data_IF_230676362912
#
_entry.id   IF_230676362912
#
_cell.length_a   1.000
_cell.length_b   1.000
_cell.length_c   1.000
_cell.angle_alpha   90.00
_cell.angle_beta   90.00
_cell.angle_gamma   90.00
#
_symmetry.space_group_name_H-M   'P 1'
#
loop_
_entity.id
_entity.type
_entity.pdbx_description
1 polymer ?
#
# COMPACT_ATOMS: atom_id res chain seq x y z
N UNK A 1 -17.64 36.94 5.71
CA UNK A 1 -17.95 35.84 5.38
C UNK A 1 -17.25 34.63 6.31
N UNK A 2 -17.57 34.77 7.62
CA UNK A 2 -16.90 33.95 8.57
C UNK A 2 -17.82 33.43 9.80
N UNK A 3 -18.02 31.99 9.21
CA UNK A 3 -18.53 31.16 9.76
C UNK A 3 -18.01 29.96 9.85
N UNK A 4 -16.97 30.12 10.00
CA UNK A 4 -16.42 28.13 10.79
C UNK A 4 -17.48 28.72 12.24
N UNK A 5 -18.50 28.17 12.60
CA UNK A 5 -19.41 27.30 13.83
C UNK A 5 -18.13 26.29 14.40
N UNK A 6 -17.72 26.54 15.01
CA UNK A 6 -17.66 25.61 16.37
C UNK A 6 -17.62 23.48 15.81
N UNK A 7 -17.41 23.01 15.33
CA UNK A 7 -17.52 21.90 14.76
C UNK A 7 -17.06 21.46 16.37
N UNK A 8 -18.34 21.25 17.24
CA UNK A 8 -18.02 20.54 18.33
C UNK A 8 -17.53 18.64 18.26
N UNK A 9 -16.61 18.82 18.73
CA UNK A 9 -16.32 17.17 18.21
C UNK A 9 -16.53 16.11 18.56
N UNK A 10 -17.98 15.61 17.75
CA UNK A 10 -18.74 14.48 17.86
C UNK A 10 -17.81 13.14 18.08
N UNK A 11 -18.26 12.31 18.85
CA UNK A 11 -18.27 11.25 19.41
C UNK A 11 -18.39 10.23 17.43
N UNK A 12 -17.49 9.75 16.54
CA UNK A 12 -18.06 8.65 15.72
C UNK A 12 -18.03 7.47 15.84
N UNK A 13 -19.23 6.81 15.69
CA UNK A 13 -19.68 5.35 15.81
C UNK A 13 -19.52 4.97 14.00
N UNK A 14 -18.80 3.72 14.24
CA UNK A 14 -18.87 2.90 12.69
C UNK A 14 -19.94 2.05 12.27
N UNK A 15 -21.01 2.32 13.26
CA UNK A 15 -22.32 1.39 13.56
C UNK A 15 -23.18 0.86 14.09
N UNK A 16 -24.74 1.69 13.39
CA UNK A 16 -25.77 1.80 14.38
C UNK A 16 -26.29 0.57 15.65
N UNK A 17 -25.61 -0.60 15.31
CA UNK A 17 -25.37 -2.12 15.84
C UNK A 17 -24.34 -1.85 17.04
N UNK A 18 -22.87 -0.89 16.47
CA UNK A 18 -22.03 -0.86 18.24
C UNK A 18 -23.00 0.22 18.79
N UNK A 19 -23.51 1.26 18.77
CA UNK A 19 -24.41 1.80 19.82
C UNK A 19 -25.48 1.05 20.77
N UNK A 20 -26.23 0.21 19.82
CA UNK A 20 -26.41 -0.64 20.61
C UNK A 20 -26.04 -1.35 21.25
N UNK A 21 -24.80 -2.10 20.88
CA UNK A 21 -24.07 -3.12 21.60
C UNK A 21 -23.33 -2.21 23.01
N UNK A 22 -22.96 -1.00 22.85
CA UNK A 22 -22.63 -0.14 24.23
C UNK A 22 -23.57 0.05 24.62
N UNK A 23 -24.33 0.49 24.46
CA UNK A 23 -25.86 0.56 25.29
C UNK A 23 -26.52 -0.89 26.06
N UNK A 24 -26.10 -2.44 25.71
CA UNK A 24 -26.68 -3.33 26.20
C UNK A 24 -25.20 -4.03 27.30
N UNK A 25 -23.49 -3.48 26.81
CA UNK A 25 -22.74 -3.57 27.75
C UNK A 25 -22.38 -3.15 29.19
N UNK A 26 -22.93 -1.24 28.41
CA UNK A 26 -23.34 -0.57 29.83
C UNK A 26 -24.13 -0.77 30.63
N UNK A 27 -25.67 -1.52 30.10
CA UNK A 27 -26.74 -1.97 31.01
C UNK A 27 -26.35 -2.79 31.62
N UNK A 28 -25.26 -3.74 31.11
CA UNK A 28 -24.97 -5.15 32.02
C UNK A 28 -24.34 -4.99 32.73
N UNK A 29 -23.43 -4.42 32.33
CA UNK A 29 -22.10 -3.81 33.43
C UNK A 29 -22.79 -3.13 34.54
N UNK A 30 -24.15 -2.27 34.56
CA UNK A 30 -24.25 -1.52 35.66
C UNK A 30 -25.26 -2.58 36.48
N UNK A 31 -25.99 -3.28 35.91
CA UNK A 31 -26.98 -4.21 36.44
C UNK A 31 -26.02 -5.30 37.33
N UNK A 32 -25.27 -6.00 36.82
CA UNK A 32 -23.48 -6.59 37.12
C UNK A 32 -23.44 -5.92 38.58
N UNK A 33 -23.02 -4.75 38.86
CA UNK A 33 -22.34 -4.45 39.65
C UNK A 33 -23.35 -3.69 41.06
N UNK A 34 -24.64 -3.61 40.71
CA UNK A 34 -26.00 -3.81 41.24
C UNK A 34 -25.84 -5.24 42.08
N UNK A 35 -26.28 -6.31 41.70
CA UNK A 35 -26.07 -7.50 42.01
C UNK A 35 -24.87 -7.56 42.92
N UNK A 36 -23.99 -7.28 42.51
CA UNK A 36 -22.58 -7.87 43.55
C UNK A 36 -23.34 -7.12 44.99
N UNK A 37 -23.40 -5.59 44.78
CA UNK A 37 -23.74 -4.58 45.71
C UNK A 37 -24.75 -5.42 46.49
N UNK A 38 -25.72 -6.56 46.15
CA UNK A 38 -26.65 -7.64 46.86
C UNK A 38 -28.03 -6.50 46.41
N UNK A 39 -28.11 -5.95 45.43
CA UNK A 39 -29.46 -5.21 45.29
C UNK A 39 -30.49 -6.61 44.80
N UNK A 40 -31.47 -6.66 45.18
CA UNK A 40 -32.25 -7.74 44.36
C UNK A 40 -32.70 -7.56 43.63
N UNK A 41 -33.13 -8.57 42.89
CA UNK A 41 -33.69 -8.33 41.34
C UNK A 41 -34.97 -7.40 41.29
N UNK A 42 -35.47 -7.14 41.94
CA UNK A 42 -37.07 -6.51 41.85
C UNK A 42 -37.35 -4.84 42.84
N UNK A 43 -35.55 -4.56 43.05
CA UNK A 43 -35.82 -3.23 43.87
C UNK A 43 -36.19 -2.25 43.24
N UNK A 44 -37.26 -0.92 43.51
CA UNK A 44 -37.26 0.26 42.49
C UNK A 44 -36.12 1.00 42.33
N UNK A 45 -34.96 0.79 42.62
CA UNK A 45 -33.31 1.16 42.71
C UNK A 45 -33.25 0.79 41.30
N UNK A 46 -33.35 -0.73 40.60
CA UNK A 46 -33.09 -0.83 39.36
C UNK A 46 -33.89 -0.36 38.15
N UNK A 47 -35.38 -0.40 38.67
CA UNK A 47 -36.05 0.89 37.50
C UNK A 47 -35.39 2.19 37.49
N UNK A 48 -35.08 2.32 38.56
CA UNK A 48 -34.44 3.84 38.45
C UNK A 48 -33.14 4.51 38.00
N UNK A 49 -32.21 3.07 38.00
CA UNK A 49 -31.32 2.92 37.07
C UNK A 49 -30.97 3.12 36.10
N UNK A 50 -32.27 1.71 35.67
CA UNK A 50 -32.32 1.44 33.80
C UNK A 50 -32.85 3.43 33.16
N UNK A 51 -33.94 3.94 34.04
CA UNK A 51 -34.54 5.28 33.20
C UNK A 51 -33.39 5.98 33.46
N UNK A 52 -32.11 5.80 34.53
CA UNK A 52 -30.98 6.94 34.34
C UNK A 52 -30.40 6.62 33.12
N UNK A 53 -29.97 5.58 32.95
CA UNK A 53 -29.13 5.07 31.84
C UNK A 53 -29.81 5.12 30.56
N UNK A 54 -31.16 5.78 30.29
CA UNK A 54 -31.33 5.86 29.06
C UNK A 54 -31.66 7.27 29.03
N UNK A 55 -31.55 7.88 30.37
CA UNK A 55 -32.21 9.16 30.12
C UNK A 55 -30.21 9.82 29.49
N UNK A 56 -29.50 9.39 30.37
CA UNK A 56 -27.78 9.95 29.88
C UNK A 56 -27.88 9.18 28.64
N UNK A 57 -28.00 8.05 28.33
CA UNK A 57 -27.58 7.98 26.97
C UNK A 57 -28.79 8.79 25.69
N UNK A 58 -29.87 9.23 25.72
CA UNK A 58 -30.75 9.57 25.26
C UNK A 58 -30.32 11.32 25.19
N UNK A 59 -29.39 12.09 26.07
CA UNK A 59 -29.03 12.97 26.43
C UNK A 59 -27.34 13.09 25.74
N UNK A 60 -26.87 11.56 25.33
CA UNK A 60 -25.91 11.96 24.60
C UNK A 60 -25.86 11.84 22.60
N UNK A 61 -27.36 11.40 22.53
CA UNK A 61 -27.42 11.07 21.36
C UNK A 61 -26.99 12.54 20.73
N UNK A 62 -27.36 13.55 20.78
CA UNK A 62 -26.80 14.34 19.71
C UNK A 62 -25.49 14.83 19.64
N UNK A 63 -24.60 14.28 20.43
CA UNK A 63 -23.56 14.67 20.61
C UNK A 63 -22.75 13.36 19.65
N UNK A 64 -23.39 12.19 19.23
CA UNK A 64 -23.05 10.95 17.97
C UNK A 64 -22.89 11.34 16.60
N UNK A 65 -22.01 10.85 16.11
CA UNK A 65 -21.99 10.55 14.70
C UNK A 65 -22.00 9.27 13.86
N UNK A 66 -22.86 8.37 13.41
CA UNK A 66 -22.96 6.91 13.02
C UNK A 66 -22.80 6.78 11.54
N UNK A 67 -21.37 7.11 10.81
CA UNK A 67 -21.11 6.64 9.37
C UNK A 67 -21.20 8.06 9.02
N UNK A 68 -20.59 8.87 9.48
CA UNK A 68 -20.38 10.35 9.14
C UNK A 68 -21.73 11.05 9.32
N UNK A 69 -22.64 10.61 9.34
CA UNK A 69 -24.03 11.39 9.52
C UNK A 69 -24.58 11.69 11.58
N UNK A 70 -25.11 12.73 11.68
CA UNK A 70 -25.76 13.01 12.74
C UNK A 70 -26.75 12.23 13.67
N UNK A 71 -26.58 11.79 14.71
CA UNK A 71 -27.57 10.45 14.48
C UNK A 71 -29.15 11.52 14.97
N UNK A 72 -28.99 12.68 15.14
CA UNK A 72 -30.64 13.41 15.03
C UNK A 72 -31.30 12.86 13.28
N UNK A 73 -30.43 13.04 12.24
CA UNK A 73 -31.03 12.83 11.19
C UNK A 73 -31.30 11.31 10.57
N UNK A 74 -30.89 10.13 11.90
CA UNK A 74 -31.20 8.93 11.27
C UNK A 74 -32.94 8.46 11.44
N UNK A 75 -32.98 9.63 12.86
CA UNK A 75 -34.93 9.04 13.73
C UNK A 75 -35.90 9.62 12.22
N UNK A 76 -35.20 10.45 11.19
CA UNK A 76 -36.57 10.78 10.33
C UNK A 76 -36.99 9.95 9.16
N UNK A 77 -36.17 8.97 9.32
CA UNK A 77 -36.34 7.76 7.86
C UNK A 77 -36.61 6.21 8.90
N UNK A 78 -37.74 5.74 9.53
CA UNK A 78 -38.28 4.51 9.06
C UNK A 78 -38.22 3.90 7.58
N UNK A 79 -36.90 4.39 7.06
CA UNK A 79 -37.21 3.34 5.76
C UNK A 79 -36.47 2.50 5.25
N UNK A 80 -36.32 1.37 5.16
CA UNK A 80 -35.80 0.23 5.53
C UNK A 80 -35.03 -0.21 4.32
N UNK A 81 -35.00 1.12 3.25
CA UNK A 81 -34.30 0.88 1.73
C UNK A 81 -33.35 1.87 1.33
N UNK A 82 -33.06 2.83 2.67
CA UNK A 82 -32.05 3.12 2.08
C UNK A 82 -30.71 2.53 2.15
N UNK A 83 -30.16 2.48 1.32
CA UNK A 83 -28.56 1.54 0.89
C UNK A 83 -27.52 2.26 1.96
N UNK A 84 -27.14 1.43 2.69
CA UNK A 84 -26.16 1.89 3.63
C UNK A 84 -24.55 2.20 2.97
N UNK A 85 -24.44 3.20 3.53
CA UNK A 85 -23.47 4.03 2.26
C UNK A 85 -22.10 3.05 3.06
N UNK A 86 -21.90 2.75 2.27
CA UNK A 86 -19.79 1.85 2.52
C UNK A 86 -18.93 2.30 2.21
N UNK A 87 -18.63 3.68 2.95
CA UNK A 87 -17.75 4.31 3.48
C UNK A 87 -15.84 3.97 2.68
N UNK A 88 -15.83 2.54 2.91
CA UNK A 88 -14.58 1.79 2.28
C UNK A 88 -14.82 1.22 1.10
N UNK A 89 -15.58 0.96 0.33
CA UNK A 89 -16.27 1.39 -0.89
C UNK A 89 -15.75 2.88 -1.35
N UNK A 90 -16.34 3.51 -0.85
CA UNK A 90 -15.89 4.65 -1.56
C UNK A 90 -14.54 5.40 -1.39
N UNK A 91 -13.82 5.03 0.23
CA UNK A 91 -12.42 5.51 -0.01
C UNK A 91 -11.44 4.74 -1.33
N UNK A 92 -11.64 3.63 -1.62
CA UNK A 92 -11.38 2.50 -2.42
C UNK A 92 -11.64 3.18 -3.90
N UNK A 93 -12.86 3.51 -4.52
CA UNK A 93 -13.44 3.90 -5.68
C UNK A 93 -12.58 5.30 -5.82
N UNK A 94 -12.38 6.41 -4.59
CA UNK A 94 -11.00 7.49 -5.23
C UNK A 94 -9.98 7.05 -4.91
N UNK A 95 -9.06 5.80 -4.00
CA UNK A 95 -7.85 5.41 -4.51
C UNK A 95 -7.22 4.64 -5.63
N UNK A 96 -8.78 4.18 -6.39
CA UNK A 96 -8.44 3.67 -7.22
C UNK A 96 -8.42 4.27 -9.06
N UNK A 97 -9.01 5.62 -8.35
CA UNK A 97 -9.61 6.71 -9.67
C UNK A 97 -8.28 7.43 -10.02
N UNK A 98 -7.34 8.18 -8.21
CA UNK A 98 -6.32 8.91 -8.50
C UNK A 98 -5.24 8.37 -8.97
N UNK A 99 -5.35 6.32 -9.01
CA UNK A 99 -4.03 5.37 -9.14
C UNK A 99 -4.28 5.51 -10.62
N UNK A 100 -5.67 5.42 -11.26
CA UNK A 100 -6.02 4.73 -12.38
C UNK A 100 -5.16 6.40 -13.16
N UNK A 101 -5.36 7.76 -12.94
CA UNK A 101 -4.82 8.64 -13.53
C UNK A 101 -3.47 8.73 -13.25
N UNK A 102 -2.48 8.50 -12.49
CA UNK A 102 -1.58 8.70 -12.27
C UNK A 102 -0.70 7.52 -13.44
N UNK A 103 -1.09 6.36 -13.71
CA UNK A 103 -1.04 5.18 -14.27
C UNK A 103 -0.83 5.90 -15.87
N UNK A 104 -2.11 6.89 -16.11
CA UNK A 104 -2.67 7.40 -17.83
C UNK A 104 -1.40 8.24 -17.36
N UNK A 105 -0.96 9.29 -16.39
CA UNK A 105 -0.01 9.71 -16.68
C UNK A 105 1.45 9.31 -17.10
N UNK A 106 1.56 8.34 -15.95
CA UNK A 106 3.00 7.58 -16.66
C UNK A 106 3.41 6.85 -17.75
N UNK A 107 2.20 6.53 -18.34
CA UNK A 107 2.14 5.92 -19.51
C UNK A 107 2.06 6.57 -20.85
N UNK A 108 1.64 8.07 -20.65
CA UNK A 108 1.69 9.52 -21.89
C UNK A 108 2.99 9.62 -21.97
N UNK A 109 3.32 10.00 -20.58
CA UNK A 109 4.99 10.57 -20.43
C UNK A 109 6.32 9.07 -21.12
N UNK A 110 6.03 7.85 -21.01
CA UNK A 110 6.81 6.67 -21.59
C UNK A 110 6.52 6.49 -22.65
N UNK A 111 5.40 7.20 -23.49
CA UNK A 111 4.99 7.08 -24.93
C UNK A 111 5.94 8.01 -25.40
N UNK A 112 5.65 9.15 -24.92
CA UNK A 112 6.46 10.62 -25.32
C UNK A 112 7.87 10.20 -25.45
N UNK A 113 8.31 9.37 -24.05
CA UNK A 113 10.19 9.98 -24.08
C UNK A 113 11.12 8.62 -24.74
N UNK A 114 10.25 7.26 -23.92
CA UNK A 114 10.83 6.13 -24.74
C UNK A 114 11.07 6.04 -26.11
N UNK A 115 10.29 6.16 -26.87
CA UNK A 115 10.78 5.99 -27.87
C UNK A 115 11.85 7.13 -28.57
N UNK A 116 11.76 8.05 -27.91
CA UNK A 116 12.98 9.20 -28.46
C UNK A 116 14.26 8.37 -27.75
N UNK A 117 14.13 8.12 -26.39
CA UNK A 117 15.73 7.57 -26.00
C UNK A 117 16.19 6.34 -26.84
N UNK A 118 14.94 5.44 -27.40
CA UNK A 118 15.60 4.35 -28.00
C UNK A 118 16.21 4.99 -29.56
N UNK A 119 15.17 5.90 -30.25
CA UNK A 119 16.05 6.40 -31.33
C UNK A 119 17.51 7.18 -31.30
N UNK A 120 17.79 7.69 -30.42
CA UNK A 120 19.17 8.22 -29.69
C UNK A 120 19.77 7.34 -29.50
N UNK A 121 19.36 5.97 -28.85
CA UNK A 121 20.04 5.03 -28.67
C UNK A 121 20.83 4.08 -30.07
N UNK A 122 19.93 4.04 -31.07
CA UNK A 122 19.47 3.45 -32.20
C UNK A 122 21.00 4.33 -33.20
N UNK A 123 20.58 5.45 -32.94
CA UNK A 123 21.28 6.51 -33.49
C UNK A 123 23.19 6.50 -33.64
N UNK A 124 23.05 5.92 -32.03
CA UNK A 124 24.75 6.42 -31.57
C UNK A 124 25.21 4.98 -32.13
N UNK A 125 23.99 3.65 -31.85
CA UNK A 125 24.96 2.61 -32.62
C UNK A 125 25.45 2.49 -33.76
N UNK A 126 24.59 3.11 -34.64
CA UNK A 126 25.07 2.83 -36.25
C UNK A 126 26.36 4.38 -36.87
N UNK A 127 25.75 5.23 -35.68
CA UNK A 127 26.84 5.92 -36.23
C UNK A 127 28.37 5.46 -35.29
N UNK A 128 28.69 4.45 -34.88
CA UNK A 128 29.78 3.89 -34.25
C UNK A 128 29.93 2.88 -34.85
N UNK A 129 29.14 1.92 -35.57
CA UNK A 129 29.32 1.19 -36.36
C UNK A 129 30.22 1.63 -38.00
N UNK A 130 29.65 2.85 -38.56
CA UNK A 130 29.96 3.66 -39.66
C UNK A 130 31.39 4.21 -39.26
N UNK A 131 31.82 4.59 -38.27
CA UNK A 131 32.94 4.89 -37.49
C UNK A 131 34.11 3.48 -38.01
N UNK A 132 33.68 2.61 -36.92
CA UNK A 132 34.52 1.41 -37.08
C UNK A 132 34.57 0.80 -38.58
N UNK A 133 33.78 0.94 -39.58
CA UNK A 133 33.60 0.64 -40.62
C UNK A 133 34.85 1.29 -41.26
N UNK A 134 34.86 2.79 -41.64
CA UNK A 134 35.80 3.28 -41.90
C UNK A 134 36.93 3.44 -41.59
N UNK A 135 37.29 3.28 -40.29
CA UNK A 135 38.14 2.92 -39.86
C UNK A 135 38.70 1.60 -39.87
N UNK A 136 38.16 0.60 -40.01
CA UNK A 136 38.26 -0.49 -40.88
C UNK A 136 38.96 0.12 -42.67
N UNK A 137 38.04 0.46 -43.41
CA UNK A 137 38.47 0.21 -44.78
C UNK A 137 39.69 1.32 -44.75
N UNK A 138 40.35 2.11 -43.68
CA UNK A 138 41.39 3.26 -43.92
C UNK A 138 42.51 1.83 -43.75
N UNK A 139 42.30 0.82 -43.04
CA UNK A 139 43.39 0.10 -42.37
C UNK A 139 43.59 -1.08 -43.28
N UNK A 140 42.95 -1.47 -44.60
CA UNK A 140 42.53 -2.34 -45.30
C UNK A 140 43.69 -1.36 -46.90
N UNK A 141 44.01 0.09 -47.20
CA UNK A 141 44.51 0.81 -48.10
C UNK A 141 45.59 0.97 -47.82
N UNK A 142 46.62 0.59 -46.10
CA UNK A 142 48.15 0.41 -45.98
C UNK A 142 48.40 -0.78 -45.79
N UNK A 143 47.79 -1.20 -46.25
CA UNK A 143 48.28 -2.90 -46.18
C UNK A 143 48.64 -3.65 -47.49
N UNK A 144 49.22 -2.80 -48.59
CA UNK A 144 50.16 -3.18 -50.18
C UNK A 144 51.43 -2.68 -49.91
N UNK A 145 52.34 -2.38 -48.63
CA UNK A 145 53.70 -2.29 -48.30
C UNK A 145 54.00 -3.45 -47.60
N UNK A 146 54.86 -4.44 -47.82
CA UNK A 146 55.82 -5.79 -47.31
C UNK A 146 56.54 -5.44 -46.25
N UNK A 147 56.18 -5.47 -45.04
CA UNK A 147 57.57 -5.73 -43.86
C UNK A 147 57.13 -6.85 -42.68
N UNK A 148 57.34 -8.26 -43.36
CA UNK A 148 57.83 -9.34 -42.44
C UNK A 148 58.71 -8.76 -41.22
N UNK A 149 57.64 -8.53 -40.34
CA UNK A 149 58.38 -7.87 -39.03
C UNK A 149 57.51 -9.23 -37.59
N UNK A 150 58.18 -9.92 -37.31
CA UNK A 150 58.45 -10.37 -35.84
C UNK A 150 57.42 -10.55 -35.36
N UNK A 151 56.88 -11.68 -34.39
CA UNK A 151 55.68 -12.57 -33.94
C UNK A 151 56.51 -11.92 -32.75
N UNK A 152 55.35 -10.77 -31.73
CA UNK A 152 55.72 -10.66 -30.40
C UNK A 152 54.51 -11.11 -29.76
N UNK A 153 54.90 -12.23 -28.98
CA UNK A 153 53.88 -13.01 -28.59
C UNK A 153 53.14 -12.01 -26.94
N UNK A 154 51.80 -11.76 -27.40
CA UNK A 154 51.49 -11.41 -25.74
C UNK A 154 50.13 -10.14 -26.70
N UNK A 155 48.77 -10.42 -27.02
CA UNK A 155 48.01 -10.38 -26.78
C UNK A 155 46.68 -10.95 -26.70
N UNK A 156 47.05 -12.71 -26.37
CA UNK A 156 45.60 -13.23 -26.11
C UNK A 156 45.29 -13.24 -24.72
N UNK A 157 44.08 -12.24 -25.37
CA UNK A 157 43.17 -12.17 -23.80
C UNK A 157 43.10 -13.59 -22.92
N UNK A 158 43.94 -13.66 -21.92
CA UNK A 158 43.68 -14.74 -21.16
C UNK A 158 42.35 -15.35 -20.95
N UNK A 159 41.66 -16.30 -21.32
CA UNK A 159 40.34 -16.87 -21.45
C UNK A 159 40.17 -17.45 -19.90
N UNK A 160 41.74 -17.62 -19.52
CA UNK A 160 41.25 -17.98 -17.33
C UNK A 160 40.62 -16.98 -17.21
N UNK A 161 40.94 -15.69 -17.71
CA UNK A 161 40.31 -14.63 -16.88
C UNK A 161 39.15 -14.17 -16.75
N UNK A 162 37.90 -14.64 -17.47
CA UNK A 162 36.59 -14.64 -17.61
C UNK A 162 35.96 -15.76 -16.96
N UNK A 163 37.16 -16.46 -17.29
CA UNK A 163 36.42 -18.01 -16.14
C UNK A 163 36.67 -17.86 -14.55
N UNK A 164 37.46 -17.19 -14.12
CA UNK A 164 37.83 -16.58 -12.77
C UNK A 164 36.75 -15.41 -12.33
N UNK A 165 36.02 -14.90 -12.59
CA UNK A 165 35.42 -14.03 -12.98
C UNK A 165 33.92 -14.72 -12.68
N UNK A 166 33.42 -15.62 -13.74
CA UNK A 166 32.26 -16.21 -13.67
C UNK A 166 32.34 -17.48 -12.54
N UNK A 167 33.10 -17.64 -11.94
CA UNK A 167 33.39 -18.63 -11.07
C UNK A 167 33.37 -17.85 -9.69
N UNK A 168 33.86 -16.76 -9.76
CA UNK A 168 33.84 -15.84 -8.16
C UNK A 168 31.98 -15.69 -8.41
N UNK A 169 31.15 -15.22 -8.96
CA UNK A 169 29.98 -14.69 -9.05
C UNK A 169 29.35 -16.07 -9.16
N UNK A 170 29.23 -17.06 -9.28
CA UNK A 170 29.18 -18.33 -8.67
C UNK A 170 28.99 -19.06 -7.24
N UNK A 171 29.93 -18.52 -6.74
CA UNK A 171 30.23 -18.58 -5.51
C UNK A 171 29.64 -17.31 -4.27
N UNK A 172 29.59 -16.69 -5.11
CA UNK A 172 28.92 -15.42 -4.25
C UNK A 172 27.42 -15.55 -4.20
N UNK A 173 26.91 -15.87 -5.73
CA UNK A 173 25.11 -16.06 -5.59
C UNK A 173 25.11 -17.34 -4.91
N UNK A 174 25.64 -18.63 -4.75
CA UNK A 174 25.78 -19.68 -3.21
C UNK A 174 25.48 -19.30 -2.20
N UNK A 175 26.37 -18.14 -1.61
CA UNK A 175 26.85 -17.50 -0.61
C UNK A 175 25.24 -16.96 -0.48
N UNK A 176 24.63 -16.22 -1.21
CA UNK A 176 23.23 -15.01 -0.95
C UNK A 176 22.24 -15.92 -1.30
N UNK A 177 21.91 -16.91 -2.21
CA UNK A 177 20.60 -17.24 -1.69
C UNK A 177 20.31 -18.00 -0.84
N UNK A 178 21.21 -18.47 0.28
CA UNK A 178 20.57 -19.21 1.50
C UNK A 178 19.88 -17.89 2.21
N UNK A 179 21.04 -16.94 2.14
CA UNK A 179 20.26 -15.77 3.04
C UNK A 179 18.73 -14.85 2.85
N UNK A 180 18.86 -14.90 1.42
CA UNK A 180 17.11 -14.51 0.59
C UNK A 180 16.20 -15.44 0.58
N UNK A 181 16.60 -16.82 0.98
CA UNK A 181 15.25 -17.82 0.81
C UNK A 181 15.08 -17.49 2.39
N UNK A 182 15.94 -17.36 3.42
CA UNK A 182 15.40 -16.68 5.00
C UNK A 182 14.53 -15.78 5.24
N UNK A 183 15.13 -14.77 4.24
CA UNK A 183 14.60 -13.30 4.40
C UNK A 183 12.76 -13.54 3.66
N UNK A 184 13.08 -14.28 2.53
CA UNK A 184 11.77 -14.76 2.18
C UNK A 184 10.61 -15.44 2.93
N UNK A 185 11.25 -16.39 3.80
CA UNK A 185 10.29 -17.34 5.08
C UNK A 185 10.15 -16.55 5.95
N UNK A 186 10.89 -15.47 6.80
CA UNK A 186 10.60 -14.42 7.36
C UNK A 186 9.22 -13.39 7.14
N UNK A 187 9.66 -13.09 5.97
CA UNK A 187 8.78 -12.12 5.02
C UNK A 187 7.24 -12.72 5.17
N UNK A 188 7.06 -13.97 4.98
CA UNK A 188 5.76 -14.97 4.72
C UNK A 188 5.61 -15.03 6.04
N UNK A 189 6.10 -15.81 6.98
CA UNK A 189 6.20 -15.65 8.12
C UNK A 189 5.52 -14.38 8.85
N UNK A 190 5.81 -13.28 9.06
CA UNK A 190 5.14 -12.14 8.93
C UNK A 190 3.79 -11.57 8.68
N UNK A 191 4.13 -11.80 7.10
CA UNK A 191 2.85 -12.08 6.41
C UNK A 191 1.51 -12.40 7.04
N UNK A 192 1.79 -13.91 6.90
CA UNK A 192 0.69 -14.19 8.06
C UNK A 192 0.46 -13.76 9.62
N UNK A 193 1.47 -13.20 10.35
CA UNK A 193 0.52 -13.05 11.22
C UNK A 193 0.34 -11.80 11.41
N UNK A 194 0.48 -10.64 10.14
CA UNK A 194 -0.36 -9.56 10.06
C UNK A 194 -1.59 -10.48 9.55
N UNK A 195 -1.70 -10.84 8.94
CA UNK A 195 -3.19 -11.50 8.23
C UNK A 195 -3.75 -12.17 9.35
N UNK A 196 -3.10 -12.88 10.47
CA UNK A 196 -4.27 -12.95 11.76
C UNK A 196 -4.45 -12.20 12.88
N UNK A 197 -3.66 -10.67 12.56
CA UNK A 197 -4.04 -9.77 13.44
C UNK A 197 -4.93 -9.01 12.49
N UNK A 198 -5.55 -9.09 11.56
CA UNK A 198 -6.62 -8.37 10.90
C UNK A 198 -7.82 -9.10 10.87
N UNK A 199 -8.01 -9.99 11.37
CA UNK A 199 -9.18 -10.85 11.54
C UNK A 199 -9.45 -10.90 12.92
#
# INVERSE_FOLDING_TARGET
>A
MTSSREEVQRVSLESAEDWKRIKSAYTDAVLSRLEDEGVPSGSPIIKYMQRFIDQSLTSAQPNLRINGRNFEALDQQDEPDIEQFDEALDRRVWSLADNRLAWHKEIANKRRTIPQEVERTLHKLFEQEKVEERDSELQEDDSDEQMIEDYGPNQQADPTSGFHKTSAWAEELSQSIPSQQERSERFESVAEDVKRLDR
#
